data_IF_804578499784
#
_entry.id   IF_804578499784
#
_cell.length_a   1.000
_cell.length_b   1.000
_cell.length_c   1.000
_cell.angle_alpha   90.00
_cell.angle_beta   90.00
_cell.angle_gamma   90.00
#
_symmetry.space_group_name_H-M   'P 1'
#
loop_
_entity.id
_entity.type
_entity.pdbx_description
1 polymer ?
#
# COMPACT_ATOMS: atom_id res chain seq x y z
N UNK A 1 -14.56 -2.27 -42.34
CA UNK A 1 -15.75 -3.07 -42.00
C UNK A 1 -15.81 -3.95 -42.74
N UNK A 2 -15.53 -5.44 -41.45
CA UNK A 2 -16.02 -6.46 -42.07
C UNK A 2 -16.17 -7.00 -40.86
N UNK A 3 -17.81 -6.81 -40.96
CA UNK A 3 -18.32 -8.55 -39.28
C UNK A 3 -18.23 -9.36 -39.68
N UNK A 4 -17.76 -10.72 -39.11
CA UNK A 4 -18.26 -11.79 -39.45
C UNK A 4 -19.01 -12.03 -38.30
N UNK A 5 -20.17 -13.07 -38.88
CA UNK A 5 -21.37 -13.29 -36.98
C UNK A 5 -21.00 -14.48 -37.47
N UNK A 6 -21.05 -15.19 -36.33
CA UNK A 6 -20.35 -17.21 -35.87
C UNK A 6 -21.59 -17.50 -35.26
N UNK A 7 -22.39 -18.31 -35.01
CA UNK A 7 -23.55 -18.71 -34.72
C UNK A 7 -22.79 -19.21 -33.38
N UNK A 8 -23.35 -19.59 -32.27
CA UNK A 8 -23.38 -19.69 -30.46
C UNK A 8 -23.70 -21.37 -30.85
N UNK A 9 -23.62 -22.40 -30.52
CA UNK A 9 -23.21 -23.23 -29.73
C UNK A 9 -23.96 -23.52 -28.25
N UNK A 10 -24.53 -23.65 -27.35
CA UNK A 10 -25.13 -23.81 -25.86
C UNK A 10 -24.06 -24.95 -25.33
N UNK A 11 -23.01 -24.13 -24.79
CA UNK A 11 -22.35 -25.47 -23.47
C UNK A 11 -20.57 -25.46 -23.37
N UNK A 12 -20.04 -24.26 -24.48
CA UNK A 12 -18.56 -24.71 -24.14
C UNK A 12 -17.94 -23.50 -23.69
N UNK A 13 -17.30 -23.37 -22.37
CA UNK A 13 -16.45 -21.94 -21.86
C UNK A 13 -15.65 -22.10 -22.46
N UNK A 14 -15.14 -21.42 -23.56
CA UNK A 14 -14.13 -20.47 -24.32
C UNK A 14 -13.53 -19.38 -23.41
N UNK A 15 -12.33 -19.93 -22.88
CA UNK A 15 -11.13 -19.07 -22.72
C UNK A 15 -10.92 -18.10 -24.63
N UNK A 16 -10.70 -17.16 -24.49
CA UNK A 16 -10.43 -16.25 -26.09
C UNK A 16 -9.14 -15.45 -25.37
N UNK A 17 -8.03 -15.47 -25.73
CA UNK A 17 -6.77 -15.02 -25.61
C UNK A 17 -6.82 -13.98 -26.40
N UNK A 18 -7.18 -12.27 -25.75
CA UNK A 18 -6.55 -11.47 -26.42
C UNK A 18 -5.54 -10.72 -25.01
N UNK A 19 -4.59 -10.43 -26.30
CA UNK A 19 -3.97 -9.96 -25.25
C UNK A 19 -4.18 -8.34 -24.17
N UNK A 20 -4.27 -9.20 -22.89
CA UNK A 20 -4.75 -8.67 -21.71
C UNK A 20 -5.39 -9.75 -20.24
N UNK A 21 -4.07 -9.13 -19.67
CA UNK A 21 -4.51 -10.04 -18.11
C UNK A 21 -5.61 -10.05 -17.78
N UNK A 22 -6.76 -11.71 -17.59
CA UNK A 22 -7.80 -11.72 -16.88
C UNK A 22 -7.92 -11.90 -15.48
N UNK A 23 -8.06 -11.27 -14.55
CA UNK A 23 -8.00 -11.47 -12.70
C UNK A 23 -9.35 -12.39 -12.68
N UNK A 24 -9.50 -13.93 -12.66
CA UNK A 24 -10.42 -14.57 -11.97
C UNK A 24 -10.82 -14.19 -10.47
N UNK A 25 -11.11 -13.03 -9.70
CA UNK A 25 -12.00 -14.07 -8.43
C UNK A 25 -12.38 -15.03 -8.69
N UNK A 26 -13.19 -15.92 -8.09
CA UNK A 26 -13.81 -16.59 -7.91
C UNK A 26 -14.91 -16.28 -7.28
N UNK A 27 -16.09 -16.46 -8.82
CA UNK A 27 -17.40 -15.81 -8.58
C UNK A 27 -17.46 -14.19 -9.84
N UNK A 28 -17.04 -13.61 -9.72
CA UNK A 28 -16.83 -12.54 -10.89
C UNK A 28 -15.73 -12.37 -11.55
N UNK A 29 -15.58 -12.06 -12.71
CA UNK A 29 -14.54 -12.10 -14.11
C UNK A 29 -14.72 -10.52 -14.30
N UNK A 30 -13.71 -9.66 -12.97
CA UNK A 30 -13.01 -8.38 -13.28
C UNK A 30 -12.45 -9.07 -14.54
N UNK A 31 -12.44 -7.62 -15.76
CA UNK A 31 -11.95 -7.95 -16.96
C UNK A 31 -11.38 -6.76 -16.64
N UNK A 32 -10.11 -6.55 -16.53
CA UNK A 32 -9.22 -5.36 -16.59
C UNK A 32 -9.17 -5.07 -17.91
N UNK A 33 -9.68 -4.13 -18.98
CA UNK A 33 -9.31 -3.92 -19.99
C UNK A 33 -7.82 -3.15 -20.31
N UNK A 34 -6.96 -4.56 -20.52
CA UNK A 34 -5.61 -3.69 -20.74
C UNK A 34 -5.63 -3.21 -22.29
N UNK A 35 -5.65 -1.97 -22.30
CA UNK A 35 -5.46 -1.35 -23.74
C UNK A 35 -4.59 -1.22 -23.87
N UNK A 36 -3.47 -1.45 -25.03
CA UNK A 36 -2.30 -0.77 -25.51
C UNK A 36 -2.24 0.40 -25.52
N UNK A 37 -1.68 1.03 -24.50
CA UNK A 37 -1.22 1.87 -23.87
C UNK A 37 -0.41 2.45 -22.75
N UNK A 38 0.04 4.08 -23.51
CA UNK A 38 1.60 4.80 -22.39
C UNK A 38 0.86 4.02 -21.01
N UNK A 39 2.02 4.32 -20.35
CA UNK A 39 2.01 4.34 -18.73
C UNK A 39 0.41 4.34 -18.22
N UNK A 40 0.33 3.49 -17.93
CA UNK A 40 -1.11 3.03 -16.74
C UNK A 40 -1.13 3.51 -15.32
N UNK A 41 -1.92 4.31 -14.87
CA UNK A 41 -1.74 5.21 -13.84
C UNK A 41 -2.19 4.20 -12.69
N UNK A 42 -2.09 3.49 -11.61
CA UNK A 42 -2.72 2.77 -10.53
C UNK A 42 -3.18 3.49 -9.44
N UNK A 43 -4.32 3.76 -8.41
CA UNK A 43 -4.55 4.03 -7.28
C UNK A 43 -4.97 2.97 -6.69
N UNK A 44 -4.12 2.48 -5.39
CA UNK A 44 -4.70 1.69 -4.11
C UNK A 44 -4.96 2.15 -3.35
N UNK A 45 -6.19 1.71 -2.63
CA UNK A 45 -6.58 2.53 -1.37
C UNK A 45 -6.62 1.18 -0.30
N UNK A 46 -6.01 0.97 0.89
CA UNK A 46 -5.86 -0.13 1.39
C UNK A 46 -6.78 0.19 2.94
N UNK A 47 -7.91 0.06 3.11
CA UNK A 47 -8.68 0.50 4.45
C UNK A 47 -9.62 0.91 3.90
N UNK A 48 -10.00 1.31 3.11
CA UNK A 48 -11.03 3.18 2.58
C UNK A 48 -12.66 2.82 3.27
N UNK A 49 -12.99 2.21 4.08
CA UNK A 49 -14.00 2.48 5.32
C UNK A 49 -15.01 2.90 4.01
N UNK A 50 -15.79 3.90 3.84
CA UNK A 50 -17.01 4.20 3.31
C UNK A 50 -16.60 4.54 2.04
N UNK A 51 -15.35 4.66 1.49
CA UNK A 51 -14.98 5.05 0.36
C UNK A 51 -14.63 7.11 0.32
N UNK A 52 -14.81 7.12 1.50
CA UNK A 52 -14.42 8.95 1.65
C UNK A 52 -13.02 9.20 0.83
N UNK A 53 -12.25 8.39 1.34
CA UNK A 53 -10.56 8.07 0.87
C UNK A 53 -10.25 8.30 -0.42
N UNK A 54 -11.58 7.11 -1.20
CA UNK A 54 -11.53 7.45 -2.80
C UNK A 54 -11.91 8.62 -3.86
N UNK A 55 -13.43 9.18 -2.93
CA UNK A 55 -14.23 10.53 -2.80
C UNK A 55 -12.80 11.49 -2.96
N UNK A 56 -11.62 11.61 -2.25
CA UNK A 56 -11.29 12.59 -1.63
C UNK A 56 -9.31 12.42 -2.83
N UNK A 57 -9.67 11.49 -2.81
CA UNK A 57 -8.76 11.11 -4.28
C UNK A 57 -8.96 11.51 -5.47
N UNK A 58 -9.99 11.44 -5.97
CA UNK A 58 -11.52 12.07 -7.02
C UNK A 58 -10.53 13.30 -7.37
N UNK A 59 -11.12 14.26 -6.17
CA UNK A 59 -11.71 15.37 -5.98
C UNK A 59 -10.21 15.90 -6.34
N UNK A 60 -8.97 15.67 -5.80
CA UNK A 60 -7.76 16.32 -5.30
C UNK A 60 -6.72 15.83 -6.26
N UNK A 61 -6.62 14.98 -6.99
CA UNK A 61 -5.77 14.46 -8.09
C UNK A 61 -6.44 14.91 -9.44
N UNK A 62 -5.44 15.67 -10.18
CA UNK A 62 -5.96 16.05 -11.62
C UNK A 62 -5.58 14.69 -12.49
N UNK A 63 -6.80 14.27 -13.05
CA UNK A 63 -7.09 13.94 -14.09
C UNK A 63 -6.73 12.23 -13.47
N UNK A 64 -7.37 12.13 -12.30
CA UNK A 64 -8.05 11.13 -11.48
C UNK A 64 -8.80 9.77 -12.37
N UNK A 65 -10.19 10.42 -13.30
CA UNK A 65 -10.34 9.38 -14.19
C UNK A 65 -9.49 8.38 -15.22
N UNK A 66 -8.24 9.00 -14.97
CA UNK A 66 -7.50 8.00 -16.35
C UNK A 66 -6.61 7.21 -15.34
N UNK A 67 -6.73 7.04 -14.45
CA UNK A 67 -6.45 6.02 -12.90
C UNK A 67 -7.23 4.50 -13.27
N UNK A 68 -6.68 3.78 -12.86
CA UNK A 68 -7.39 2.21 -12.46
C UNK A 68 -7.49 2.69 -10.94
N UNK A 69 -8.74 2.53 -10.09
CA UNK A 69 -8.98 2.39 -8.85
C UNK A 69 -9.06 1.42 -8.13
N UNK A 70 -8.40 0.75 -7.42
CA UNK A 70 -8.70 -0.32 -6.95
C UNK A 70 -8.30 -0.36 -5.11
N UNK A 71 -9.38 -0.72 -4.30
CA UNK A 71 -9.34 -0.59 -3.29
C UNK A 71 -10.05 -1.92 -2.31
N UNK A 72 -9.46 -1.94 -1.19
CA UNK A 72 -10.11 -2.96 -0.10
C UNK A 72 -10.68 -2.16 0.96
N UNK A 73 -11.72 -2.86 0.93
CA UNK A 73 -12.38 -2.96 2.67
C UNK A 73 -13.34 -4.28 3.13
N UNK A 74 -12.58 -4.98 3.96
CA UNK A 74 -12.39 -6.63 4.69
C UNK A 74 -13.95 -6.53 5.34
N UNK A 75 -14.64 -5.70 5.80
CA UNK A 75 -15.63 -5.32 6.50
C UNK A 75 -17.06 -5.06 6.08
N UNK A 76 -17.64 -6.32 6.32
CA UNK A 76 -19.44 -6.39 5.38
C UNK A 76 -20.07 -5.64 5.11
N UNK A 77 -20.04 -4.50 6.46
CA UNK A 77 -21.02 -3.32 6.54
C UNK A 77 -20.32 -2.17 5.73
N UNK A 78 -19.05 -2.30 6.34
CA UNK A 78 -17.84 -0.76 5.52
C UNK A 78 -17.93 -1.23 3.94
N UNK A 79 -18.39 -2.27 3.46
CA UNK A 79 -17.58 -2.85 1.97
C UNK A 79 -18.89 -2.38 1.35
N UNK A 80 -20.27 -2.73 2.15
CA UNK A 80 -21.68 -2.50 1.31
C UNK A 80 -21.64 -1.10 1.17
N UNK A 81 -21.79 0.25 2.28
CA UNK A 81 -21.52 1.64 2.25
C UNK A 81 -20.48 1.91 1.67
N UNK A 82 -19.25 2.05 1.31
CA UNK A 82 -18.22 1.80 -0.19
C UNK A 82 -19.24 1.81 -1.19
N UNK A 83 -19.50 0.30 -1.97
CA UNK A 83 -20.21 0.06 -2.82
C UNK A 83 -21.82 0.66 -3.58
N UNK A 84 -22.40 0.86 -2.61
CA UNK A 84 -23.40 2.18 -2.56
C UNK A 84 -23.10 3.59 -2.62
N UNK A 85 -21.79 4.13 -1.95
CA UNK A 85 -21.46 5.31 -2.41
C UNK A 85 -20.64 5.41 -3.95
N UNK A 86 -19.73 4.32 -4.35
CA UNK A 86 -19.07 4.53 -5.12
C UNK A 86 -19.93 4.11 -6.61
N UNK A 87 -21.28 3.40 -6.63
CA UNK A 87 -21.56 2.86 -7.45
C UNK A 87 -22.77 4.60 -8.16
N UNK A 88 -23.08 5.44 -7.18
CA UNK A 88 -23.42 6.73 -7.94
C UNK A 88 -22.99 7.25 -9.11
N UNK A 89 -23.93 7.77 -9.44
CA UNK A 89 -23.99 8.39 -11.18
C UNK A 89 -22.61 9.21 -11.25
N UNK A 90 -22.45 10.39 -10.50
CA UNK A 90 -20.78 10.80 -10.40
C UNK A 90 -19.63 10.31 -10.66
N UNK A 91 -19.81 8.93 -10.13
CA UNK A 91 -18.53 8.12 -10.39
C UNK A 91 -18.27 7.09 -11.66
N UNK A 92 -19.62 7.21 -12.61
CA UNK A 92 -19.44 6.50 -13.74
C UNK A 92 -18.25 6.26 -14.60
N UNK A 93 -18.02 7.54 -14.60
CA UNK A 93 -17.25 7.58 -15.57
C UNK A 93 -15.06 7.10 -15.05
N UNK A 94 -15.16 6.36 -14.07
CA UNK A 94 -14.17 6.71 -13.04
C UNK A 94 -13.90 4.47 -13.51
N UNK A 95 -12.86 4.38 -13.31
CA UNK A 95 -12.66 2.31 -13.30
C UNK A 95 -12.30 2.34 -11.79
N UNK A 96 -13.18 1.54 -10.81
CA UNK A 96 -13.18 1.69 -9.66
C UNK A 96 -13.68 0.08 -9.01
N UNK A 97 -12.56 -0.77 -8.89
CA UNK A 97 -12.41 -1.52 -8.19
C UNK A 97 -12.74 -2.10 -6.52
N UNK A 98 -13.48 -2.95 -6.19
CA UNK A 98 -13.71 -2.63 -4.33
C UNK A 98 -13.68 -4.24 -4.22
N UNK A 99 -12.71 -4.73 -3.33
CA UNK A 99 -12.10 -6.16 -2.99
C UNK A 99 -12.28 -6.12 -1.42
N UNK A 100 -13.47 -7.13 -1.66
CA UNK A 100 -13.90 -7.29 0.01
C UNK A 100 -12.74 -9.07 0.86
N UNK A 101 -11.66 -8.04 1.03
CA UNK A 101 -10.73 -8.77 1.62
C UNK A 101 -10.06 -7.91 2.14
N UNK A 102 -9.35 -9.23 3.60
CA UNK A 102 -8.36 -7.95 4.35
C UNK A 102 -6.90 -8.41 3.24
N UNK A 103 -5.94 -7.17 3.15
CA UNK A 103 -4.80 -6.63 2.66
C UNK A 103 -3.79 -7.36 4.05
N UNK A 104 -3.33 -8.25 3.83
CA UNK A 104 -2.23 -8.99 4.69
C UNK A 104 -0.93 -9.08 4.37
N UNK A 105 -0.43 -10.05 4.93
CA UNK A 105 1.11 -10.66 4.62
C UNK A 105 1.15 -11.95 4.40
N UNK A 106 -0.25 -12.79 4.28
CA UNK A 106 -0.40 -14.31 4.00
C UNK A 106 -1.33 -14.17 3.00
N UNK A 107 -1.87 -15.48 2.55
CA UNK A 107 -3.09 -15.66 2.00
C UNK A 107 -3.58 -16.78 3.12
N UNK A 108 -4.82 -16.27 2.83
CA UNK A 108 -5.54 -17.54 4.48
C UNK A 108 -6.81 -16.70 4.90
N UNK A 109 -7.11 -17.40 5.80
CA UNK A 109 -8.03 -16.80 7.08
C UNK A 109 -7.37 -15.42 7.89
N UNK A 110 -7.90 -14.23 8.38
CA UNK A 110 -7.62 -13.32 9.77
C UNK A 110 -8.90 -13.24 10.63
N UNK A 111 -8.81 -13.48 11.66
CA UNK A 111 -9.51 -12.87 12.56
C UNK A 111 -10.21 -11.56 12.19
N UNK A 112 -10.96 -10.98 12.06
CA UNK A 112 -11.33 -9.30 12.44
C UNK A 112 -12.35 -8.83 13.37
N UNK A 113 -12.25 -7.91 13.61
CA UNK A 113 -13.38 -6.97 14.12
C UNK A 113 -14.01 -5.99 13.03
N UNK A 114 -15.39 -6.73 12.94
CA UNK A 114 -16.70 -6.20 12.55
C UNK A 114 -17.29 -5.28 12.69
N UNK A 115 -18.23 -4.25 12.06
CA UNK A 115 -19.02 -3.52 12.67
C UNK A 115 -18.65 -2.38 13.56
N UNK A 116 -17.67 -2.11 13.78
CA UNK A 116 -16.90 -0.97 14.33
C UNK A 116 -16.37 -0.07 13.48
N UNK A 117 -16.72 0.09 12.00
CA UNK A 117 -17.03 1.64 11.47
C UNK A 117 -15.59 1.30 10.98
N UNK A 118 -14.58 2.49 11.34
CA UNK A 118 -13.08 2.54 10.71
C UNK A 118 -12.26 2.25 12.48
N UNK A 119 -12.71 1.64 12.50
CA UNK A 119 -12.30 0.71 13.46
C UNK A 119 -12.26 -0.63 13.86
N UNK A 120 -12.97 -1.19 12.55
CA UNK A 120 -12.83 -2.47 12.24
C UNK A 120 -10.94 -3.15 11.93
N UNK A 121 -10.89 -4.29 11.81
CA UNK A 121 -9.21 -3.96 11.98
C UNK A 121 -9.28 -5.33 12.44
N UNK A 122 -7.96 -5.87 12.08
CA UNK A 122 -7.74 -6.91 12.52
C UNK A 122 -7.59 -7.38 14.13
N UNK A 123 -7.95 -8.49 14.28
CA UNK A 123 -8.14 -9.14 15.64
C UNK A 123 -6.88 -9.40 16.11
N UNK A 124 -5.59 -9.12 17.05
CA UNK A 124 -4.99 -9.55 17.92
C UNK A 124 -5.36 -10.32 19.77
N UNK A 125 -5.24 -11.86 19.69
CA UNK A 125 -5.64 -11.71 21.00
C UNK A 125 -4.76 -11.76 22.18
N UNK A 126 -5.05 -9.96 22.05
CA UNK A 126 -4.09 -9.92 23.49
C UNK A 126 -5.00 -10.29 24.68
N UNK A 127 -3.57 -10.80 25.71
CA UNK A 127 -3.68 -11.60 27.02
C UNK A 127 -5.04 -11.49 27.87
N UNK A 128 -5.40 -12.18 28.15
CA UNK A 128 -6.58 -12.72 29.53
C UNK A 128 -7.20 -11.61 29.92
N UNK A 129 -7.88 -10.19 29.39
CA UNK A 129 -9.06 -9.61 29.40
C UNK A 129 -9.93 -10.13 28.75
N UNK A 130 -10.97 -10.43 29.63
CA UNK A 130 -12.35 -10.66 28.66
C UNK A 130 -12.79 -9.52 28.44
N UNK A 131 -12.51 -8.99 27.29
CA UNK A 131 -13.37 -7.77 26.82
C UNK A 131 -14.42 -8.59 25.87
N UNK A 132 -15.59 -8.40 26.58
CA UNK A 132 -16.64 -9.06 25.35
C UNK A 132 -16.59 -8.50 23.91
N UNK A 133 -15.69 -9.07 23.22
CA UNK A 133 -15.29 -8.41 21.58
C UNK A 133 -16.38 -8.81 21.37
N UNK A 134 -17.70 -8.86 20.63
CA UNK A 134 -18.76 -9.55 19.91
C UNK A 134 -18.59 -8.61 18.81
N UNK A 135 -18.29 -9.76 17.93
CA UNK A 135 -18.29 -9.40 16.55
C UNK A 135 -16.98 -9.42 15.73
N UNK A 136 -15.83 -10.79 16.04
CA UNK A 136 -14.78 -10.90 15.64
C UNK A 136 -15.30 -12.27 14.55
N UNK A 137 -14.85 -11.96 12.79
CA UNK A 137 -15.10 -13.21 11.82
C UNK A 137 -13.73 -13.26 11.46
N UNK A 138 -13.77 -14.55 11.21
CA UNK A 138 -12.50 -15.04 10.38
C UNK A 138 -12.49 -14.63 8.53
N UNK A 139 -12.10 -13.28 8.37
CA UNK A 139 -12.22 -13.11 6.83
C UNK A 139 -10.81 -13.73 6.10
N UNK A 140 -11.10 -13.87 4.49
CA UNK A 140 -9.70 -14.04 3.83
C UNK A 140 -9.02 -12.98 3.60
N UNK A 141 -7.97 -13.45 3.86
CA UNK A 141 -6.91 -12.42 3.64
C UNK A 141 -6.30 -12.55 2.37
N UNK A 142 -5.24 -11.90 1.83
CA UNK A 142 -4.85 -11.74 0.49
C UNK A 142 -3.25 -11.42 1.02
N UNK A 143 -2.62 -12.25 0.50
CA UNK A 143 -1.30 -11.20 0.64
C UNK A 143 -0.49 -10.62 -0.57
N UNK A 144 -0.80 -9.31 -0.11
CA UNK A 144 -0.63 -8.31 -0.56
C UNK A 144 0.61 -8.00 -1.26
N UNK A 145 1.69 -8.30 -0.82
CA UNK A 145 2.91 -8.31 -1.64
C UNK A 145 3.34 -9.32 -2.90
N UNK A 146 2.96 -10.52 -2.55
CA UNK A 146 2.54 -11.47 -3.82
C UNK A 146 1.14 -11.13 -5.25
N UNK A 147 0.06 -10.69 -4.41
CA UNK A 147 -0.77 -10.02 -4.89
C UNK A 147 -0.11 -8.64 -6.28
N UNK A 148 0.62 -7.54 -4.97
CA UNK A 148 1.03 -6.40 -5.90
C UNK A 148 1.71 -7.18 -7.04
N UNK A 149 2.64 -8.01 -7.18
CA UNK A 149 4.01 -8.64 -7.88
C UNK A 149 3.35 -8.92 -9.30
N UNK A 150 1.97 -9.73 -8.83
CA UNK A 150 1.26 -10.08 -9.87
C UNK A 150 0.19 -9.54 -10.60
N UNK A 151 -0.12 -8.22 -9.73
CA UNK A 151 -0.99 -7.33 -10.62
C UNK A 151 -0.27 -6.06 -11.13
N UNK A 152 0.95 -5.89 -11.11
CA UNK A 152 1.34 -4.95 -11.62
C UNK A 152 2.47 -4.98 -12.39
N UNK A 153 2.45 -5.39 -13.78
CA UNK A 153 2.81 -6.48 -15.20
C UNK A 153 4.03 -5.54 -15.73
N UNK A 154 3.41 -4.18 -15.73
CA UNK A 154 4.22 -3.35 -16.72
C UNK A 154 5.66 -2.08 -15.87
N UNK A 155 6.51 -2.58 -15.92
CA UNK A 155 7.59 -0.96 -15.29
C UNK A 155 6.89 0.08 -15.76
N UNK A 156 5.92 0.20 -16.72
CA UNK A 156 5.92 1.70 -16.94
C UNK A 156 4.17 2.30 -16.46
N UNK A 157 4.29 0.87 -15.29
CA UNK A 157 2.64 1.63 -14.53
C UNK A 157 3.06 2.34 -13.09
N UNK A 158 2.66 3.70 -12.72
CA UNK A 158 2.48 4.03 -12.16
C UNK A 158 1.48 3.35 -10.53
N UNK A 159 2.00 3.33 -9.69
CA UNK A 159 1.40 2.87 -8.62
C UNK A 159 1.58 3.97 -7.51
N UNK A 160 0.14 3.97 -7.07
CA UNK A 160 0.21 5.03 -5.94
C UNK A 160 -0.78 4.23 -4.91
N UNK A 161 0.11 3.94 -3.40
CA UNK A 161 -0.92 3.09 -2.55
C UNK A 161 -1.08 4.00 -1.48
N UNK A 162 -2.20 4.24 -0.73
CA UNK A 162 -2.30 4.72 0.41
C UNK A 162 -2.86 3.39 1.54
N UNK A 163 -2.04 3.41 2.36
CA UNK A 163 -1.96 2.67 3.29
C UNK A 163 -2.82 2.71 4.71
N UNK A 164 -3.92 2.40 5.23
CA UNK A 164 -4.42 2.90 6.33
C UNK A 164 -5.07 1.86 7.20
N UNK A 165 -4.04 0.63 7.64
CA UNK A 165 -4.14 -0.47 8.84
C UNK A 165 -3.89 -0.20 10.26
N UNK A 166 -4.75 0.29 11.10
CA UNK A 166 -4.04 1.14 12.16
C UNK A 166 -3.67 -0.14 12.98
N UNK A 167 -2.35 -0.27 13.35
CA UNK A 167 -1.42 -0.83 14.05
C UNK A 167 -0.36 -1.75 13.15
N UNK A 168 -0.76 -1.87 12.44
CA UNK A 168 -0.39 -3.41 11.89
C UNK A 168 0.69 -2.66 10.43
N UNK A 169 0.88 -1.16 10.36
CA UNK A 169 1.87 -0.60 9.42
C UNK A 169 2.73 -1.46 9.12
N UNK A 170 3.65 -0.98 9.99
CA UNK A 170 4.64 -1.44 10.30
C UNK A 170 5.35 -2.96 9.69
N UNK A 171 4.56 -3.79 10.60
CA UNK A 171 4.78 -5.03 10.13
C UNK A 171 4.12 -5.63 8.06
N UNK A 172 3.49 -4.88 7.75
CA UNK A 172 3.19 -4.68 6.13
C UNK A 172 4.23 -4.24 5.73
N UNK A 173 4.57 -3.12 5.74
CA UNK A 173 6.13 -2.17 5.35
C UNK A 173 7.15 -3.02 5.52
N UNK A 174 7.75 -3.81 6.37
CA UNK A 174 8.51 -4.89 6.47
C UNK A 174 8.40 -5.74 5.99
N UNK A 175 7.26 -6.83 5.65
CA UNK A 175 6.90 -7.34 4.69
C UNK A 175 7.11 -7.47 2.89
N UNK A 176 7.01 -6.22 2.91
CA UNK A 176 7.14 -5.63 1.66
C UNK A 176 8.39 -5.35 1.08
N UNK A 177 9.04 -5.31 2.34
CA UNK A 177 10.57 -5.08 2.01
C UNK A 177 11.15 -5.81 1.91
N UNK A 178 11.17 -7.37 2.44
CA UNK A 178 11.77 -8.32 2.55
C UNK A 178 11.52 -9.20 1.37
N UNK A 179 10.14 -8.90 1.02
CA UNK A 179 9.86 -9.38 -0.68
C UNK A 179 10.40 -8.94 -1.79
N UNK A 180 10.83 -7.43 -1.57
CA UNK A 180 11.50 -6.78 -2.55
C UNK A 180 10.24 -5.93 -3.33
N UNK A 181 9.20 -6.06 -2.74
CA UNK A 181 7.60 -5.46 -3.62
C UNK A 181 7.15 -3.96 -2.92
N UNK A 182 7.80 -3.59 -2.13
CA UNK A 182 8.06 -1.81 -1.99
C UNK A 182 8.52 -1.11 -2.91
N UNK A 183 8.78 -1.64 -3.55
CA UNK A 183 9.38 -0.32 -4.87
C UNK A 183 8.60 -0.67 -6.20
N UNK A 184 7.58 -1.54 -5.83
CA UNK A 184 6.62 -1.16 -7.25
C UNK A 184 5.79 -0.45 -7.07
N UNK A 185 5.41 0.41 -6.21
CA UNK A 185 4.96 1.97 -5.63
C UNK A 185 5.94 2.49 -5.71
N UNK A 186 5.25 3.54 -7.27
CA UNK A 186 5.81 4.86 -7.13
C UNK A 186 5.46 5.72 -5.83
N UNK A 187 4.41 5.83 -5.36
CA UNK A 187 4.25 7.09 -4.18
C UNK A 187 3.41 5.72 -3.30
N UNK A 188 3.40 6.64 -2.29
CA UNK A 188 3.30 5.81 -0.60
C UNK A 188 2.43 7.20 0.12
N UNK A 189 1.69 6.73 0.82
CA UNK A 189 0.61 7.95 1.86
C UNK A 189 0.50 6.69 3.01
N UNK A 190 1.07 7.14 3.94
CA UNK A 190 0.71 5.92 4.81
C UNK A 190 -0.14 6.75 6.36
N UNK A 191 -1.33 6.13 6.38
CA UNK A 191 -1.71 6.65 7.46
C UNK A 191 -1.23 6.10 8.74
N UNK A 192 0.04 6.63 9.86
CA UNK A 192 -0.30 5.98 11.41
C UNK A 192 -1.09 6.34 12.37
N UNK A 193 -1.88 5.02 12.94
CA UNK A 193 -2.65 5.15 13.64
C UNK A 193 -2.15 5.12 14.96
N UNK A 194 -0.78 4.91 15.31
CA UNK A 194 -0.20 5.44 16.65
C UNK A 194 0.76 6.40 16.95
N UNK A 195 0.73 7.61 16.55
CA UNK A 195 1.34 8.43 16.79
C UNK A 195 2.25 8.59 17.81
N UNK A 196 1.62 8.65 19.07
CA UNK A 196 2.39 8.32 19.94
C UNK A 196 3.00 7.19 20.95
N UNK A 197 2.82 6.12 20.33
CA UNK A 197 3.62 5.04 20.71
C UNK A 197 5.05 4.74 20.10
N UNK A 198 6.12 4.97 21.08
CA UNK A 198 7.58 5.27 21.50
C UNK A 198 8.34 3.62 20.39
N UNK A 199 7.58 2.46 20.80
CA UNK A 199 8.00 1.56 19.97
C UNK A 199 7.83 1.67 18.70
N UNK A 200 6.55 2.30 18.10
CA UNK A 200 6.02 2.07 16.49
C UNK A 200 6.95 3.26 16.33
N UNK A 201 7.30 3.97 16.50
CA UNK A 201 8.11 5.55 16.32
C UNK A 201 9.24 4.98 16.44
N UNK A 202 10.64 4.41 16.74
CA UNK A 202 11.70 3.77 16.05
C UNK A 202 11.17 2.62 14.60
N UNK A 203 10.23 2.21 14.51
CA UNK A 203 10.59 1.62 13.17
C UNK A 203 10.35 2.51 12.40
N UNK A 204 8.91 3.55 12.45
CA UNK A 204 9.09 4.66 11.70
C UNK A 204 9.87 5.14 11.75
N UNK A 205 11.11 5.59 11.66
CA UNK A 205 12.52 6.26 11.73
C UNK A 205 13.14 5.22 10.50
N UNK A 206 13.29 3.53 10.93
CA UNK A 206 13.83 2.92 9.92
C UNK A 206 13.42 2.99 9.09
N UNK A 207 12.22 2.39 8.81
CA UNK A 207 10.88 2.70 7.63
C UNK A 207 11.96 4.14 6.71
N UNK A 208 11.42 5.08 7.29
CA UNK A 208 11.58 6.28 6.75
C UNK A 208 12.92 6.40 6.00
N UNK A 209 14.17 5.99 7.15
CA UNK A 209 15.42 5.91 6.19
C UNK A 209 15.77 5.10 4.98
N UNK A 210 14.71 4.06 5.31
CA UNK A 210 14.89 3.13 4.16
C UNK A 210 14.37 3.68 2.71
N UNK A 211 13.01 4.13 3.12
CA UNK A 211 12.51 4.92 1.80
C UNK A 211 13.43 5.97 1.38
N UNK A 212 14.27 6.83 2.52
CA UNK A 212 14.71 7.93 2.00
C UNK A 212 16.04 7.38 0.74
N UNK A 213 16.49 6.22 1.28
CA UNK A 213 17.66 5.39 0.73
C UNK A 213 17.11 4.36 -0.27
N UNK A 214 16.25 4.46 -0.79
CA UNK A 214 15.45 3.98 -2.14
C UNK A 214 15.20 5.12 -3.03
N UNK A 215 15.14 6.69 -2.63
CA UNK A 215 14.90 7.73 -3.16
C UNK A 215 13.68 8.04 -3.27
N UNK A 216 12.74 7.47 -2.69
CA UNK A 216 10.92 7.84 -2.59
C UNK A 216 10.88 8.92 -1.68
N UNK A 217 10.42 9.93 -2.49
CA UNK A 217 9.37 10.68 -1.95
C UNK A 217 8.73 10.67 -0.93
N UNK A 218 9.20 10.58 0.45
CA UNK A 218 7.76 9.95 1.66
C UNK A 218 7.40 11.76 1.78
N UNK A 219 6.54 12.37 1.48
CA UNK A 219 5.91 13.51 1.93
C UNK A 219 5.12 13.66 3.22
N UNK A 220 5.06 12.86 4.04
CA UNK A 220 4.03 12.44 5.51
C UNK A 220 4.60 12.16 6.39
N UNK A 221 6.11 11.70 6.66
CA UNK A 221 6.95 11.55 7.80
C UNK A 221 7.30 12.06 9.00
N UNK A 222 7.29 13.35 8.91
CA UNK A 222 8.09 14.58 9.56
C UNK A 222 7.21 15.82 9.90
N UNK A 223 6.54 15.53 11.00
CA UNK A 223 6.40 16.76 11.95
C UNK A 223 7.75 16.83 12.56
N UNK A 224 8.03 18.26 12.60
CA UNK A 224 9.75 18.56 13.38
C UNK A 224 9.69 17.85 14.91
N UNK A 225 8.26 17.91 15.49
CA UNK A 225 8.46 17.03 16.74
C UNK A 225 8.46 15.52 16.88
N UNK A 226 8.58 14.70 15.54
CA UNK A 226 8.61 13.53 15.39
C UNK A 226 10.76 13.29 15.45
N UNK A 227 11.16 13.83 14.77
CA UNK A 227 12.53 13.88 14.94
C UNK A 227 13.10 13.76 16.32
N UNK A 228 12.46 15.36 17.39
CA UNK A 228 12.60 16.17 18.49
C UNK A 228 12.43 14.69 19.58
N UNK A 229 11.15 13.85 19.28
CA UNK A 229 11.06 12.37 20.21
C UNK A 229 11.89 11.77 20.33
N UNK A 230 12.51 11.08 18.77
CA UNK A 230 13.29 10.28 18.86
C UNK A 230 15.14 10.82 19.30
N UNK A 231 15.08 11.93 19.26
CA UNK A 231 16.42 12.61 19.97
C UNK A 231 16.48 11.91 21.83
N UNK A 232 15.01 13.06 22.13
CA UNK A 232 14.63 12.46 23.70
C UNK A 232 14.66 10.92 24.08
N UNK A 233 13.84 10.00 23.23
CA UNK A 233 13.93 8.60 23.38
C UNK A 233 15.18 7.60 23.26
N UNK A 234 16.59 8.56 23.76
CA UNK A 234 17.77 7.79 23.74
C UNK A 234 18.21 6.95 22.51
N UNK A 235 17.45 7.26 21.29
CA UNK A 235 18.58 5.74 20.49
C UNK A 235 19.57 6.85 20.73
N UNK A 236 20.83 5.10 20.02
CA UNK A 236 22.08 5.35 19.80
C UNK A 236 22.17 6.57 18.63
N UNK A 237 22.55 7.81 19.21
CA UNK A 237 23.36 8.42 17.96
C UNK A 237 23.93 8.33 17.11
N UNK A 238 24.99 6.84 16.87
CA UNK A 238 25.53 6.10 16.45
C UNK A 238 25.13 5.37 15.30
N UNK A 239 23.80 4.60 15.16
CA UNK A 239 23.12 4.00 14.52
C UNK A 239 22.55 4.90 13.72
N UNK A 240 22.22 6.65 13.89
CA UNK A 240 21.57 7.08 12.96
C UNK A 240 22.10 8.09 11.48
N UNK A 241 23.38 7.74 12.48
CA UNK A 241 24.74 8.91 11.78
C UNK A 241 25.62 8.29 10.61
N UNK A 242 25.49 6.75 10.67
CA UNK A 242 26.09 6.18 9.97
C UNK A 242 25.23 5.69 8.67
N UNK A 243 24.03 6.01 8.92
CA UNK A 243 23.50 6.00 7.32
C UNK A 243 23.17 7.39 6.33
N UNK A 244 23.50 8.78 7.28
CA UNK A 244 23.61 9.80 6.49
C UNK A 244 24.76 10.55 7.03
N UNK A 245 25.19 10.89 5.89
CA UNK A 245 26.49 11.71 5.80
C UNK A 245 26.24 13.13 6.52
N UNK A 246 25.37 13.21 7.39
CA UNK A 246 25.34 14.45 8.24
C UNK A 246 26.50 14.91 9.10
N UNK A 247 26.96 15.85 8.30
CA UNK A 247 27.80 16.96 9.05
C UNK A 247 27.14 18.02 9.80
N UNK A 248 26.98 17.71 11.38
CA UNK A 248 27.19 18.42 12.36
C UNK A 248 27.86 19.92 11.64
N UNK A 249 27.46 20.74 11.64
CA UNK A 249 28.32 22.30 11.77
C UNK A 249 28.21 22.87 13.25
N UNK A 250 29.25 22.66 13.96
CA UNK A 250 29.22 23.56 15.40
C UNK A 250 29.11 24.69 14.75
N UNK A 251 28.34 25.26 15.43
CA UNK A 251 27.78 26.98 15.60
C UNK A 251 26.40 27.75 15.41
N UNK A 252 25.37 26.99 16.12
CA UNK A 252 24.38 27.98 16.56
C UNK A 252 23.25 27.66 17.52
N UNK A 253 22.67 28.22 18.52
CA UNK A 253 21.97 27.70 19.15
C UNK A 253 20.17 27.58 18.66
N UNK A 254 20.46 26.57 17.48
CA UNK A 254 19.04 26.34 16.44
C UNK A 254 20.07 25.00 15.47
N UNK A 255 19.79 24.37 15.48
CA UNK A 255 19.61 22.94 14.62
C UNK A 255 19.02 23.56 13.70
N UNK A 256 19.61 23.68 12.74
CA UNK A 256 19.40 23.66 11.29
C UNK A 256 20.39 22.45 10.42
N UNK A 257 19.83 21.45 10.26
CA UNK A 257 19.90 20.04 9.47
C UNK A 257 20.06 20.80 8.26
N UNK A 258 20.91 20.14 6.70
CA UNK A 258 21.12 20.43 6.06
C UNK A 258 21.17 19.15 5.12
N UNK A 259 20.12 18.55 4.62
CA UNK A 259 20.54 17.01 3.82
C UNK A 259 21.04 17.31 2.38
N UNK A 260 22.23 17.22 2.28
CA UNK A 260 22.78 17.14 0.96
C UNK A 260 22.25 16.46 0.01
N UNK A 261 21.53 16.49 -0.86
CA UNK A 261 20.70 15.80 -1.79
C UNK A 261 21.56 14.78 -2.94
N UNK A 262 22.01 13.97 -3.47
CA UNK A 262 22.94 13.12 -4.43
C UNK A 262 22.17 13.61 -5.83
N UNK A 263 22.56 14.32 -6.68
CA UNK A 263 22.57 14.42 -8.05
C UNK A 263 21.33 13.45 -8.66
N UNK A 264 20.31 13.72 -9.14
CA UNK A 264 19.27 12.90 -9.21
C UNK A 264 19.44 12.53 -10.63
N UNK A 265 20.74 12.49 -11.21
CA UNK A 265 21.42 12.19 -12.68
C UNK A 265 21.50 10.58 -13.06
N UNK A 266 21.35 9.74 -11.64
CA UNK A 266 22.17 8.40 -12.24
C UNK A 266 20.73 7.90 -12.03
N UNK A 267 20.65 6.73 -13.17
CA UNK A 267 19.52 5.37 -12.77
C UNK A 267 19.72 5.16 -11.62
N UNK A 268 18.63 4.03 -11.14
CA UNK A 268 18.84 3.32 -10.32
C UNK A 268 19.97 2.06 -10.10
N UNK A 269 21.11 1.93 -10.42
CA UNK A 269 21.98 0.45 -10.26
C UNK A 269 21.41 -0.48 -9.74
N UNK A 270 21.06 -1.76 -10.19
CA UNK A 270 20.71 -2.87 -9.51
C UNK A 270 22.08 -3.92 -8.90
N UNK A 271 21.77 -3.69 -7.60
CA UNK A 271 22.77 -4.29 -6.49
C UNK A 271 22.88 -5.39 -6.85
N UNK A 272 23.76 -6.32 -7.28
CA UNK A 272 23.95 -7.54 -7.33
C UNK A 272 24.88 -8.10 -5.76
N UNK A 273 24.51 -8.49 -4.40
CA UNK A 273 25.61 -8.97 -3.75
C UNK A 273 25.79 -10.33 -4.00
N UNK A 274 27.38 -10.34 -4.53
CA UNK A 274 27.69 -11.51 -4.50
C UNK A 274 28.09 -12.51 -2.89
N UNK A 275 27.57 -12.74 -2.68
CA UNK A 275 27.62 -13.84 -1.70
C UNK A 275 29.29 -14.46 -1.29
N UNK A 276 30.46 -14.70 -0.39
CA UNK A 276 31.41 -15.03 -0.70
C UNK A 276 31.30 -15.55 0.79
N UNK A 277 31.28 -16.96 0.31
CA UNK A 277 31.32 -18.20 1.52
C UNK A 277 32.65 -18.58 2.04
N UNK A 278 33.12 -17.96 3.22
CA UNK A 278 34.19 -18.34 3.88
C UNK A 278 33.54 -19.86 4.72
N UNK A 279 34.80 -20.77 4.08
CA UNK A 279 34.58 -22.03 4.75
C UNK A 279 35.62 -21.93 5.88
N UNK A 280 34.64 -22.55 7.17
CA UNK A 280 35.35 -23.04 8.66
C UNK A 280 35.23 -24.21 8.57
#
# INVERSE_FOLDING_TARGET
>A
MSSSTISSYPGVSGIYTVYGGRYLLENETLTLNVYDLASQNVYIDIGCFNGETIEHFIHFTRDSVLYDIVTFEPDPINYRLCKEKLSQKKYRDYNIFIIPKVVWIYNGKVPYRVGQGQKSGIYEKKSKKKSNVNNIMELDAIDFSAWLSTFVQSNDTKVHIKLSMPGYESQFLQKLVVDETLGIAYQWDVEWAYRSDPHLFTQRIYLQLMFDSFGFTCESFTLLDDVRHAFNAGLPYENVTKYFNLKVLPDSDTYTHYVQRPSVTESPRLWTTRVNSKKH
#
